data_IF_912958434894
#
_entry.id   IF_912958434894
#
_cell.length_a   1.000
_cell.length_b   1.000
_cell.length_c   1.000
_cell.angle_alpha   90.00
_cell.angle_beta   90.00
_cell.angle_gamma   90.00
#
_symmetry.space_group_name_H-M   'P 1'
#
loop_
_entity.id
_entity.type
_entity.pdbx_description
1 polymer ?
#
# COMPACT_ATOMS: atom_id res chain seq x y z
N UNK A 1 -8.05 26.11 -15.64
CA UNK A 1 -7.20 26.81 -15.26
C UNK A 1 -6.72 26.47 -13.63
N UNK A 2 -7.59 25.60 -12.88
CA UNK A 2 -7.80 25.66 -11.55
C UNK A 2 -6.35 24.50 -11.97
N UNK A 3 -6.19 23.52 -12.57
CA UNK A 3 -4.97 22.56 -12.54
C UNK A 3 -3.48 23.13 -13.29
N UNK A 4 -3.82 23.96 -13.82
CA UNK A 4 -2.59 24.95 -14.28
C UNK A 4 -1.65 25.48 -13.35
N UNK A 5 -2.74 26.02 -12.20
CA UNK A 5 -2.22 26.89 -11.06
C UNK A 5 -1.65 25.86 -9.56
N UNK A 6 -1.95 24.55 -9.79
CA UNK A 6 -1.82 23.60 -8.70
C UNK A 6 0.41 23.24 -9.17
N UNK A 7 0.18 23.29 -10.60
CA UNK A 7 1.63 23.27 -11.01
C UNK A 7 2.49 23.71 -10.90
N UNK A 8 2.41 25.11 -10.45
CA UNK A 8 3.36 25.60 -10.16
C UNK A 8 4.14 25.94 -9.10
N UNK A 9 3.47 25.49 -7.86
CA UNK A 9 3.86 25.44 -6.69
C UNK A 9 4.78 23.63 -6.53
N UNK A 10 4.34 23.11 -7.06
CA UNK A 10 5.13 22.03 -6.49
C UNK A 10 4.29 20.89 -7.75
N UNK A 11 5.05 20.04 -8.28
CA UNK A 11 4.98 18.77 -9.06
C UNK A 11 3.93 17.63 -8.42
N UNK A 12 3.70 18.30 -7.23
CA UNK A 12 2.64 16.91 -6.39
C UNK A 12 1.20 17.75 -5.78
N UNK A 13 1.44 18.62 -5.96
CA UNK A 13 0.18 19.43 -5.68
C UNK A 13 -1.22 19.27 -6.86
N UNK A 14 -1.74 18.53 -6.62
CA UNK A 14 -3.19 18.29 -7.66
C UNK A 14 -4.24 18.62 -6.91
N UNK A 15 -5.73 18.84 -7.99
CA UNK A 15 -7.14 19.20 -7.72
C UNK A 15 -7.74 17.78 -7.92
N UNK A 16 -8.40 17.13 -7.17
CA UNK A 16 -9.35 16.09 -6.98
C UNK A 16 -10.74 16.49 -7.02
N UNK A 17 -11.19 16.05 -8.53
CA UNK A 17 -13.11 16.10 -8.80
C UNK A 17 -13.80 15.71 -7.59
N UNK A 18 -14.78 15.30 -7.32
CA UNK A 18 -15.56 14.39 -6.26
C UNK A 18 -15.14 12.68 -6.72
N UNK A 19 -14.97 12.41 -7.77
CA UNK A 19 -15.05 11.30 -7.96
C UNK A 19 -13.57 10.70 -7.64
N UNK A 20 -12.58 11.32 -8.31
CA UNK A 20 -11.00 11.58 -7.86
C UNK A 20 -10.56 11.43 -6.19
N UNK A 21 -11.96 12.34 -5.51
CA UNK A 21 -11.57 12.35 -4.17
C UNK A 21 -12.03 11.31 -3.49
N UNK A 22 -13.06 10.37 -3.85
CA UNK A 22 -13.90 9.87 -3.28
C UNK A 22 -12.48 8.42 -3.43
N UNK A 23 -12.54 8.38 -4.84
CA UNK A 23 -11.09 7.09 -5.07
C UNK A 23 -10.18 7.25 -4.11
N UNK A 24 -9.57 8.31 -3.87
CA UNK A 24 -7.97 9.10 -2.86
C UNK A 24 -8.52 8.22 -1.66
N UNK A 25 -9.85 9.13 -1.32
CA UNK A 25 -10.26 8.32 0.05
C UNK A 25 -10.07 6.77 0.52
N UNK A 26 -10.90 6.20 -0.45
CA UNK A 26 -10.86 4.66 -0.54
C UNK A 26 -9.21 4.27 -0.34
N UNK A 27 -8.70 4.70 -1.06
CA UNK A 27 -7.41 4.38 -1.41
C UNK A 27 -6.43 4.91 -0.25
N UNK A 28 -6.86 5.92 0.50
CA UNK A 28 -5.90 6.23 1.40
C UNK A 28 -6.40 5.11 3.16
N UNK A 29 -7.35 4.99 2.65
CA UNK A 29 -8.36 4.49 4.33
C UNK A 29 -7.82 2.56 4.29
N UNK A 30 -7.52 2.56 2.66
CA UNK A 30 -7.03 0.74 2.77
C UNK A 30 -8.64 0.51 2.96
N UNK A 31 -9.63 0.59 2.90
CA UNK A 31 -10.97 0.12 2.92
C UNK A 31 -11.78 0.81 1.60
N UNK A 32 -12.65 -0.26 1.38
CA UNK A 32 -13.94 -0.12 -0.29
C UNK A 32 -15.22 -0.58 0.05
N UNK A 33 -16.14 -0.43 0.00
CA UNK A 33 -17.42 -0.88 0.10
C UNK A 33 -17.71 -1.89 -1.57
N UNK A 34 -17.57 -3.44 -1.16
CA UNK A 34 -17.45 -4.08 -2.40
C UNK A 34 -17.60 -5.31 -1.82
N UNK A 35 -17.26 -6.57 -2.68
CA UNK A 35 -17.54 -7.97 -2.23
C UNK A 35 -16.27 -8.65 -1.83
N UNK A 36 -14.95 -7.99 -2.38
CA UNK A 36 -14.53 -9.10 -1.68
C UNK A 36 -13.13 -9.60 -2.46
N UNK A 37 -13.16 -9.23 -3.77
CA UNK A 37 -12.51 -10.31 -4.83
C UNK A 37 -11.37 -9.45 -5.74
N UNK A 38 -10.57 -9.77 -6.44
CA UNK A 38 -9.77 -9.31 -7.17
C UNK A 38 -9.88 -9.73 -8.52
N UNK A 39 -10.12 -8.91 -9.61
CA UNK A 39 -10.26 -9.27 -10.84
C UNK A 39 -9.17 -8.79 -11.94
N UNK A 40 -8.60 -9.68 -12.89
CA UNK A 40 -8.33 -9.45 -14.15
C UNK A 40 -9.20 -9.78 -15.21
N UNK A 41 -8.62 -8.59 -16.70
CA UNK A 41 -8.97 -8.99 -17.84
C UNK A 41 -7.93 -10.30 -18.59
N UNK A 42 -8.33 -10.96 -18.93
CA UNK A 42 -7.73 -11.95 -19.61
C UNK A 42 -7.39 -11.18 -21.05
N UNK A 43 -5.88 -11.56 -21.52
CA UNK A 43 -5.71 -10.88 -22.28
C UNK A 43 -5.57 -11.64 -23.52
N UNK A 44 -6.14 -12.94 -23.64
CA UNK A 44 -6.22 -13.71 -24.65
C UNK A 44 -7.46 -13.99 -25.55
N UNK A 45 -8.67 -13.84 -24.19
CA UNK A 45 -9.80 -13.82 -24.41
C UNK A 45 -10.90 -12.41 -24.06
N UNK A 46 -10.05 -11.67 -23.38
CA UNK A 46 -10.88 -10.41 -23.13
C UNK A 46 -11.52 -10.86 -21.81
N UNK A 47 -11.96 -11.64 -21.46
CA UNK A 47 -13.07 -11.62 -20.42
C UNK A 47 -12.74 -11.33 -19.02
N UNK A 48 -13.52 -10.71 -18.22
CA UNK A 48 -13.11 -9.94 -16.98
C UNK A 48 -13.37 -11.66 -15.95
N UNK A 49 -12.15 -11.73 -14.93
CA UNK A 49 -11.76 -13.30 -14.30
C UNK A 49 -11.82 -12.92 -12.88
N UNK A 50 -12.11 -13.46 -11.93
CA UNK A 50 -12.01 -13.47 -10.89
C UNK A 50 -10.73 -14.15 -10.59
N UNK A 51 -9.41 -13.12 -10.01
CA UNK A 51 -8.31 -13.78 -9.29
C UNK A 51 -8.19 -14.38 -8.25
N UNK A 52 -8.44 -13.59 -7.26
CA UNK A 52 -8.60 -14.24 -5.97
C UNK A 52 -9.59 -13.74 -5.22
N UNK A 53 -10.28 -14.38 -4.38
CA UNK A 53 -11.26 -14.16 -3.60
C UNK A 53 -10.71 -13.93 -1.93
N UNK A 54 -11.59 -12.68 -1.29
CA UNK A 54 -10.62 -12.57 0.19
C UNK A 54 -11.86 -13.41 1.20
N UNK A 55 -10.77 -14.06 2.11
CA UNK A 55 -11.22 -14.55 3.19
C UNK A 55 -12.11 -13.74 3.81
N UNK A 56 -13.64 -14.90 4.58
CA UNK A 56 -14.24 -13.78 4.69
C UNK A 56 -15.08 -12.81 4.39
N UNK A 57 -14.82 -12.60 2.90
CA UNK A 57 -15.58 -11.80 2.29
C UNK A 57 -17.06 -12.13 2.17
N UNK A 58 -17.60 -10.87 1.86
CA UNK A 58 -19.12 -11.16 0.61
C UNK A 58 -19.11 -12.25 -0.26
N UNK A 59 -17.57 -11.82 -1.28
CA UNK A 59 -17.31 -12.92 -2.12
C UNK A 59 -17.22 -14.31 -2.39
N UNK A 60 -16.75 -15.04 -1.12
CA UNK A 60 -16.69 -15.71 -0.30
C UNK A 60 -17.86 -16.48 0.25
N UNK A 61 -18.38 -15.74 0.80
CA UNK A 61 -20.14 -16.15 1.15
C UNK A 61 -20.79 -16.29 0.42
N UNK A 62 -20.94 -15.80 -1.01
CA UNK A 62 -21.72 -16.06 -2.32
C UNK A 62 -21.12 -17.11 -2.99
N UNK A 63 -20.27 -17.78 -3.03
CA UNK A 63 -19.54 -18.70 -2.98
C UNK A 63 -18.66 -18.18 -4.46
N UNK A 64 -18.58 -17.51 -4.64
CA UNK A 64 -17.56 -16.66 -6.18
C UNK A 64 -15.90 -17.34 -5.69
N UNK A 65 -14.91 -17.55 -6.69
CA UNK A 65 -14.04 -18.39 -6.44
C UNK A 65 -13.21 -17.98 -7.62
N UNK A 66 -11.93 -17.95 -7.22
CA UNK A 66 -10.87 -17.78 -8.58
C UNK A 66 -10.85 -18.68 -9.58
N UNK A 67 -10.79 -18.12 -10.58
CA UNK A 67 -11.30 -18.62 -12.07
C UNK A 67 -12.59 -18.65 -12.37
N UNK A 68 -13.86 -17.82 -11.57
CA UNK A 68 -14.84 -17.53 -12.44
C UNK A 68 -14.71 -16.59 -13.23
N UNK A 69 -15.14 -16.49 -14.42
CA UNK A 69 -15.12 -15.30 -15.57
C UNK A 69 -16.57 -15.11 -15.55
N UNK A 70 -16.41 -13.47 -15.28
CA UNK A 70 -17.59 -12.79 -14.71
C UNK A 70 -18.55 -12.79 -16.56
N UNK A 71 -19.82 -13.16 -16.39
CA UNK A 71 -21.00 -12.30 -17.79
C UNK A 71 -21.89 -11.51 -17.89
N UNK A 72 -22.10 -11.43 -15.70
CA UNK A 72 -23.49 -10.16 -15.83
C UNK A 72 -23.05 -9.90 -14.25
N UNK A 73 -23.28 -8.52 -14.49
CA UNK A 73 -23.70 -7.57 -13.00
C UNK A 73 -24.72 -7.09 -12.96
N UNK A 74 -25.62 -7.50 -12.27
CA UNK A 74 -27.23 -7.18 -12.36
C UNK A 74 -26.97 -7.84 -13.63
N UNK A 75 -27.94 -6.41 -14.10
CA UNK A 75 -28.41 -6.43 -15.42
C UNK A 75 -27.80 -5.91 -16.56
N UNK A 76 -26.28 -5.74 -16.13
CA UNK A 76 -25.15 -5.12 -17.15
C UNK A 76 -24.49 -6.74 -17.74
N UNK A 77 -24.24 -6.86 -18.93
CA UNK A 77 -23.41 -7.68 -19.73
C UNK A 77 -22.01 -7.11 -19.48
N UNK A 78 -21.10 -7.92 -18.82
CA UNK A 78 -19.88 -7.73 -19.12
C UNK A 78 -19.18 -7.77 -20.12
N UNK A 79 -19.13 -8.83 -21.01
CA UNK A 79 -18.59 -8.61 -22.35
C UNK A 79 -17.18 -8.30 -22.50
N UNK A 80 -16.92 -7.16 -23.77
CA UNK A 80 -15.82 -6.90 -23.68
C UNK A 80 -15.51 -5.29 -22.56
N UNK A 81 -16.56 -5.08 -21.72
CA UNK A 81 -16.57 -3.84 -20.95
C UNK A 81 -14.82 -3.74 -20.49
N UNK A 82 -14.63 -2.51 -20.36
CA UNK A 82 -13.00 -1.88 -19.50
C UNK A 82 -13.36 -2.63 -18.05
N UNK A 83 -12.26 -3.13 -17.49
CA UNK A 83 -12.10 -3.69 -16.12
C UNK A 83 -12.80 -2.58 -15.60
N UNK A 84 -12.35 -1.59 -15.41
CA UNK A 84 -13.03 -0.40 -14.64
C UNK A 84 -14.55 -0.29 -14.34
N UNK A 85 -15.03 -0.23 -15.28
CA UNK A 85 -16.34 -0.20 -15.36
C UNK A 85 -17.18 -1.58 -14.83
N UNK A 86 -16.48 -2.43 -14.92
CA UNK A 86 -17.02 -3.66 -13.98
C UNK A 86 -16.98 -3.71 -12.34
N UNK A 87 -15.94 -3.21 -12.44
CA UNK A 87 -15.47 -2.89 -11.00
C UNK A 87 -16.81 -2.11 -10.15
N UNK A 88 -16.74 -0.77 -10.80
CA UNK A 88 -17.66 0.07 -10.49
C UNK A 88 -19.08 -0.80 -10.21
N UNK A 89 -19.59 -1.47 -11.04
CA UNK A 89 -20.77 -2.16 -11.23
C UNK A 89 -20.73 -3.04 -9.54
N UNK A 90 -19.54 -4.09 -9.33
CA UNK A 90 -19.66 -4.63 -8.30
C UNK A 90 -19.55 -3.29 -7.06
N UNK A 91 -18.70 -2.71 -7.23
CA UNK A 91 -18.90 -1.74 -6.05
C UNK A 91 -20.23 -1.32 -5.66
N UNK A 92 -20.30 -0.31 -4.58
CA UNK A 92 -21.89 0.28 -3.74
C UNK A 92 -21.67 0.43 -2.56
N UNK A 93 -22.64 0.75 -2.00
CA UNK A 93 -23.57 1.13 -0.68
C UNK A 93 -23.54 -0.25 0.15
N UNK A 94 -22.41 -0.02 1.43
CA UNK A 94 -22.48 -0.82 1.91
C UNK A 94 -23.99 -1.61 2.50
N UNK A 95 -23.96 -2.82 2.58
CA UNK A 95 -25.39 -3.45 2.78
C UNK A 95 -26.50 -3.87 1.38
N UNK A 96 -26.09 -3.11 0.70
CA UNK A 96 -26.79 -3.55 -0.47
C UNK A 96 -26.19 -4.83 -1.11
N UNK A 97 -27.16 -5.56 -2.26
CA UNK A 97 -27.04 -6.64 -2.38
C UNK A 97 -26.60 -6.63 -4.22
N UNK A 98 -25.71 -6.88 -4.58
CA UNK A 98 -25.40 -6.99 -6.49
C UNK A 98 -25.37 -8.75 -6.07
N UNK A 99 -26.13 -8.77 -8.38
CA UNK A 99 -26.03 -10.34 -8.37
C UNK A 99 -25.01 -10.47 -9.82
N UNK A 100 -24.01 -11.44 -9.15
CA UNK A 100 -22.83 -11.82 -10.14
C UNK A 100 -22.99 -12.99 -10.84
N UNK A 101 -23.20 -12.71 -12.19
CA UNK A 101 -23.25 -14.21 -13.40
C UNK A 101 -22.22 -14.33 -13.55
N UNK A 102 -21.72 -15.71 -13.26
CA UNK A 102 -20.44 -16.23 -13.57
C UNK A 102 -20.69 -17.69 -14.31
N UNK A 103 -19.45 -17.33 -15.62
CA UNK A 103 -18.86 -19.14 -15.82
C UNK A 103 -18.01 -20.16 -15.37
N UNK A 104 -18.78 -20.89 -14.94
CA UNK A 104 -17.59 -21.50 -13.84
C UNK A 104 -17.33 -23.36 -14.85
N UNK A 105 -16.35 -23.95 -15.28
CA UNK A 105 -16.64 -25.35 -15.48
C UNK A 105 -17.78 -25.80 -16.80
N UNK A 106 -18.57 -24.39 -17.19
CA UNK A 106 -19.06 -24.55 -18.46
C UNK A 106 -20.55 -24.37 -17.94
N UNK A 107 -20.73 -24.23 -16.73
CA UNK A 107 -21.54 -23.45 -16.24
C UNK A 107 -22.18 -22.63 -15.67
N UNK A 108 -23.28 -21.63 -16.09
CA UNK A 108 -24.06 -20.30 -15.61
C UNK A 108 -24.42 -20.49 -14.15
N UNK A 109 -23.56 -19.83 -13.50
CA UNK A 109 -24.10 -19.80 -12.11
C UNK A 109 -24.25 -18.22 -11.48
N UNK A 110 -26.07 -18.00 -11.13
CA UNK A 110 -25.99 -16.40 -10.35
C UNK A 110 -26.00 -16.86 -9.08
N UNK A 111 -25.01 -15.86 -8.44
CA UNK A 111 -24.84 -15.85 -6.88
C UNK A 111 -24.92 -14.29 -6.77
N UNK A 112 -25.34 -14.23 -5.05
CA UNK A 112 -25.83 -12.85 -4.56
C UNK A 112 -24.59 -12.62 -3.80
N UNK A 113 -24.60 -11.22 -3.71
CA UNK A 113 -23.20 -11.15 -2.86
C UNK A 113 -24.16 -9.55 -2.27
N UNK A 114 -23.91 -9.70 -0.54
CA UNK A 114 -24.01 -8.60 -0.08
C UNK A 114 -23.40 -7.46 -0.02
N UNK A 115 -22.77 -6.38 -0.25
CA UNK A 115 -21.70 -5.69 -0.20
C UNK A 115 -21.46 -5.17 1.01
N UNK A 116 -20.02 -5.34 1.85
CA UNK A 116 -19.70 -4.80 2.84
C UNK A 116 -18.08 -3.55 3.13
N UNK A 117 -17.64 -3.63 3.69
CA UNK A 117 -16.78 -2.78 3.96
C UNK A 117 -15.37 -3.80 3.67
N UNK A 118 -14.69 -3.68 2.98
CA UNK A 118 -13.40 -4.74 2.26
C UNK A 118 -12.21 -4.40 2.72
N UNK A 119 -11.57 -4.68 3.52
CA UNK A 119 -10.44 -4.17 4.16
C UNK A 119 -9.25 -5.01 2.94
N UNK A 120 -8.62 -4.35 2.32
CA UNK A 120 -7.03 -4.04 1.59
C UNK A 120 -6.36 -4.94 2.54
N UNK A 121 -5.83 -5.71 1.69
CA UNK A 121 -4.81 -6.48 2.73
C UNK A 121 -3.09 -6.18 1.86
N UNK A 122 -2.41 -4.64 3.10
CA UNK A 122 -1.50 -4.14 2.69
C UNK A 122 -0.32 -4.75 2.94
N UNK A 123 -0.32 -6.01 4.54
CA UNK A 123 0.56 -6.37 4.67
C UNK A 123 0.55 -7.67 4.46
N UNK A 124 1.63 -8.75 4.46
CA UNK A 124 2.31 -10.03 4.15
C UNK A 124 2.60 -10.79 5.00
N UNK A 125 3.34 -11.84 5.92
CA UNK A 125 4.13 -12.13 6.25
C UNK A 125 4.34 -13.73 6.23
N UNK A 126 5.51 -14.18 7.29
CA UNK A 126 5.87 -15.64 7.42
C UNK A 126 7.13 -16.07 8.03
N UNK A 127 7.22 -16.49 8.66
CA UNK A 127 8.34 -17.71 9.32
C UNK A 127 9.47 -17.69 8.23
N UNK A 128 10.40 -17.38 7.94
CA UNK A 128 11.33 -17.62 7.07
C UNK A 128 12.11 -19.02 7.51
N UNK A 129 13.19 -19.91 7.25
CA UNK A 129 14.22 -20.56 7.61
C UNK A 129 15.03 -19.43 9.36
N UNK A 130 15.35 -20.12 9.67
CA UNK A 130 16.28 -20.07 11.17
C UNK A 130 15.43 -19.06 11.73
N UNK A 131 14.39 -18.74 11.82
CA UNK A 131 13.30 -18.16 12.53
C UNK A 131 13.54 -16.62 12.04
N UNK A 132 13.62 -16.18 11.03
CA UNK A 132 13.82 -15.30 10.74
C UNK A 132 12.11 -14.71 9.74
N UNK A 133 11.80 -13.40 10.85
CA UNK A 133 10.34 -13.04 10.11
C UNK A 133 10.01 -12.25 9.20
N UNK A 134 9.71 -12.56 8.02
CA UNK A 134 9.67 -11.63 6.54
C UNK A 134 8.01 -10.96 6.61
N UNK A 135 8.07 -9.64 6.50
CA UNK A 135 7.10 -8.93 7.02
C UNK A 135 7.07 -7.82 5.29
N UNK A 136 6.00 -7.93 3.98
CA UNK A 136 6.45 -7.42 3.23
C UNK A 136 5.18 -6.27 3.64
N UNK A 137 5.11 -5.11 3.50
CA UNK A 137 4.23 -3.87 3.00
C UNK A 137 4.09 -3.32 1.93
N UNK A 138 2.91 -3.21 1.76
CA UNK A 138 3.10 -2.74 -0.03
C UNK A 138 2.89 -1.41 -0.12
N UNK A 139 1.79 -0.96 1.01
CA UNK A 139 1.14 0.50 0.97
C UNK A 139 1.36 0.81 2.55
N UNK A 140 1.31 2.62 2.88
CA UNK A 140 0.86 2.71 3.89
C UNK A 140 -0.68 3.37 4.82
N UNK A 141 -1.51 2.48 4.47
CA UNK A 141 -2.95 2.85 4.48
C UNK A 141 -3.32 2.44 5.87
N UNK A 142 -4.12 3.18 6.18
CA UNK A 142 -5.02 3.52 7.75
C UNK A 142 -4.58 1.94 8.18
N UNK A 143 -5.45 1.24 7.51
CA UNK A 143 -5.48 -0.06 8.11
C UNK A 143 -4.25 -1.05 7.98
N UNK A 144 -3.22 -0.81 7.73
CA UNK A 144 -1.57 -1.03 7.53
C UNK A 144 -0.97 -1.04 8.87
N UNK A 145 -1.19 0.04 10.08
CA UNK A 145 -0.59 -0.46 11.19
C UNK A 145 -1.14 -1.36 12.31
N UNK A 146 -2.60 -1.78 11.90
CA UNK A 146 -3.11 -2.81 12.74
C UNK A 146 -2.71 -4.47 11.99
N UNK A 147 -2.99 -4.40 10.60
CA UNK A 147 -2.45 -5.63 10.47
C UNK A 147 -0.52 -5.59 10.14
N UNK A 148 0.61 -4.52 10.39
CA UNK A 148 1.70 -4.81 10.86
C UNK A 148 1.81 -5.24 12.36
N UNK A 149 1.15 -4.80 13.15
CA UNK A 149 0.98 -5.36 14.50
C UNK A 149 1.28 -6.59 14.88
N UNK A 150 -0.04 -6.90 14.04
CA UNK A 150 -0.46 -8.31 14.20
C UNK A 150 0.49 -9.68 13.50
N UNK A 151 0.95 -8.80 12.79
CA UNK A 151 2.12 -10.08 11.88
C UNK A 151 3.55 -9.94 12.65
N UNK A 152 3.76 -8.46 13.54
CA UNK A 152 4.74 -8.40 14.17
C UNK A 152 4.69 -9.38 15.60
N UNK A 153 3.67 -9.21 16.38
CA UNK A 153 3.29 -10.11 17.31
C UNK A 153 3.10 -11.58 17.11
N UNK A 154 2.68 -12.02 16.00
CA UNK A 154 2.31 -13.42 15.72
C UNK A 154 3.84 -13.93 15.68
N UNK A 155 4.73 -13.51 14.35
CA UNK A 155 6.37 -13.48 14.16
C UNK A 155 6.77 -14.08 16.04
N UNK A 156 6.47 -13.12 16.68
CA UNK A 156 7.36 -12.96 17.97
C UNK A 156 6.73 -14.17 18.71
N UNK A 157 5.50 -14.34 18.97
CA UNK A 157 4.86 -15.08 19.46
C UNK A 157 5.43 -17.11 18.71
N UNK A 158 5.86 -16.61 17.66
CA UNK A 158 6.35 -18.04 17.18
C UNK A 158 7.70 -17.55 17.24
N UNK A 159 8.27 -17.39 17.76
CA UNK A 159 9.70 -17.27 18.48
C UNK A 159 10.70 -16.41 17.09
N UNK A 160 10.62 -15.68 16.63
CA UNK A 160 11.05 -14.94 15.75
C UNK A 160 12.63 -14.20 16.30
N UNK A 161 13.82 -14.53 15.46
CA UNK A 161 15.34 -14.31 16.05
C UNK A 161 15.91 -13.01 15.15
N UNK A 162 15.01 -12.57 14.19
CA UNK A 162 15.53 -11.19 13.61
C UNK A 162 14.31 -10.98 12.59
N UNK A 163 14.32 -9.94 11.86
CA UNK A 163 13.43 -9.55 10.80
C UNK A 163 13.74 -8.74 9.67
N UNK A 164 13.15 -9.66 8.89
CA UNK A 164 13.35 -8.37 7.34
C UNK A 164 11.54 -7.70 6.96
N UNK A 165 11.70 -6.49 6.73
CA UNK A 165 10.83 -5.54 6.19
C UNK A 165 11.04 -5.38 5.12
N UNK A 166 9.74 -5.50 3.92
CA UNK A 166 10.33 -5.00 2.52
C UNK A 166 9.32 -4.15 2.13
N UNK A 167 10.00 -2.96 1.60
CA UNK A 167 9.17 -2.40 1.14
C UNK A 167 9.74 -1.82 0.01
N UNK A 168 10.33 -2.83 -0.73
CA UNK A 168 10.65 -3.11 -2.40
C UNK A 168 8.73 -2.55 -3.02
N UNK A 169 8.64 -1.60 -4.32
CA UNK A 169 8.24 -0.92 -4.90
C UNK A 169 6.46 -0.11 -3.82
N UNK A 170 6.81 -0.48 -2.66
CA UNK A 170 5.73 0.32 -1.96
C UNK A 170 6.27 2.12 -2.14
N UNK A 171 5.05 2.86 -2.52
CA UNK A 171 4.80 3.92 -3.16
C UNK A 171 5.19 5.44 -1.81
N UNK A 172 4.82 4.45 -0.87
CA UNK A 172 4.09 5.48 0.49
C UNK A 172 3.24 5.00 1.16
N UNK A 173 2.28 6.54 1.48
CA UNK A 173 1.52 6.50 2.28
C UNK A 173 1.41 7.42 2.68
N UNK A 174 0.60 6.89 4.34
CA UNK A 174 -0.30 7.96 5.64
C UNK A 174 1.24 8.42 6.46
N UNK A 175 1.48 9.42 6.82
CA UNK A 175 2.46 9.71 7.60
C UNK A 175 2.52 9.36 9.04
N UNK A 176 1.31 8.90 9.39
CA UNK A 176 0.68 8.77 10.50
C UNK A 176 0.83 7.45 10.78
N UNK A 177 0.33 6.50 9.56
CA UNK A 177 0.38 5.26 10.03
C UNK A 177 1.81 4.77 10.05
N UNK A 178 2.72 5.34 9.34
CA UNK A 178 4.78 5.14 9.38
C UNK A 178 4.83 5.39 10.52
N UNK A 179 4.73 6.69 11.03
CA UNK A 179 5.03 6.91 12.54
C UNK A 179 4.60 5.60 13.52
N UNK A 180 3.24 5.63 13.43
CA UNK A 180 3.12 4.78 14.45
C UNK A 180 3.46 3.39 14.59
N UNK A 181 3.91 2.66 13.20
CA UNK A 181 4.41 1.86 12.71
C UNK A 181 5.71 1.29 13.28
N UNK A 182 6.69 2.81 13.39
CA UNK A 182 7.88 2.97 13.98
C UNK A 182 7.69 2.96 15.47
N UNK A 183 6.77 3.37 15.90
CA UNK A 183 6.80 3.56 17.31
C UNK A 183 6.89 2.04 17.69
N UNK A 184 6.46 0.82 17.14
CA UNK A 184 6.68 -0.50 17.59
C UNK A 184 8.15 -0.32 17.11
N UNK A 185 9.20 -0.24 16.83
CA UNK A 185 10.40 -0.59 16.28
C UNK A 185 11.59 0.32 17.11
N UNK A 186 11.90 1.70 17.27
CA UNK A 186 12.25 2.48 17.28
C UNK A 186 12.53 2.76 19.11
N UNK A 187 14.01 2.79 19.68
CA UNK A 187 14.32 3.49 20.81
C UNK A 187 12.94 5.31 20.77
N UNK A 188 13.27 5.84 21.72
CA UNK A 188 13.43 7.05 22.61
C UNK A 188 13.58 7.96 21.49
N UNK A 189 13.08 8.96 21.18
CA UNK A 189 13.71 10.26 20.44
C UNK A 189 12.45 10.40 18.88
N UNK A 190 13.47 11.16 18.02
CA UNK A 190 12.57 11.73 16.79
C UNK A 190 12.62 10.56 16.18
N UNK A 191 11.18 10.42 14.97
CA UNK A 191 11.27 9.41 13.97
C UNK A 191 11.28 10.22 12.70
N UNK A 192 11.01 11.53 12.46
CA UNK A 192 10.87 12.39 11.27
C UNK A 192 10.92 13.63 12.09
N UNK A 193 11.15 14.80 11.21
CA UNK A 193 10.78 16.05 11.43
C UNK A 193 10.29 16.86 10.29
N UNK A 194 9.54 17.63 10.38
CA UNK A 194 9.02 18.28 8.91
C UNK A 194 9.79 20.13 9.27
N UNK A 195 9.43 20.61 7.98
CA UNK A 195 9.98 22.09 7.67
C UNK A 195 9.09 22.76 6.98
N UNK A 196 8.33 23.63 6.58
CA UNK A 196 7.75 24.30 5.84
C UNK A 196 8.47 25.23 5.46
N UNK A 197 7.66 26.25 4.39
CA UNK A 197 8.39 27.38 3.60
C UNK A 197 8.83 28.71 4.46
N UNK A 198 8.03 28.76 5.76
CA UNK A 198 8.22 29.66 6.71
C UNK A 198 9.35 29.06 7.85
N UNK A 199 10.29 27.86 7.74
CA UNK A 199 11.10 27.61 8.73
C UNK A 199 10.86 27.15 9.50
N UNK A 200 9.44 27.11 9.77
CA UNK A 200 8.79 26.24 11.02
C UNK A 200 9.06 24.87 11.24
N UNK A 201 9.52 24.34 11.93
CA UNK A 201 10.07 22.98 12.27
C UNK A 201 8.75 22.39 12.87
N UNK A 202 7.68 20.67 12.52
CA UNK A 202 7.59 20.09 13.50
C UNK A 202 8.07 18.85 13.75
N UNK A 203 8.15 17.99 15.37
CA UNK A 203 8.64 17.11 15.55
C UNK A 203 7.43 15.85 15.95
N UNK A 204 7.56 14.21 14.95
CA UNK A 204 6.80 13.40 15.58
C UNK A 204 7.90 12.49 16.35
N UNK A 205 7.60 11.80 17.51
CA UNK A 205 8.52 11.39 18.42
C UNK A 205 8.07 9.44 18.90
N UNK A 206 8.95 9.07 19.29
CA UNK A 206 9.06 7.63 19.71
C UNK A 206 8.76 7.78 20.92
N UNK A 207 8.27 7.28 22.27
CA UNK A 207 8.86 7.05 23.36
C UNK A 207 9.44 5.73 24.00
N UNK A 208 10.26 4.59 22.92
CA UNK A 208 10.93 4.10 23.18
C UNK A 208 9.98 2.53 23.74
N UNK A 209 8.92 2.74 24.11
CA UNK A 209 8.08 1.17 24.92
C UNK A 209 7.84 0.16 24.76
N UNK A 210 8.47 0.01 23.18
CA UNK A 210 8.46 -1.49 22.62
C UNK A 210 9.27 -1.17 21.44
N UNK A 211 10.84 -0.80 21.61
CA UNK A 211 11.78 -1.37 21.10
C UNK A 211 12.11 -2.58 20.38
N UNK A 212 12.45 -2.41 19.65
CA UNK A 212 12.70 -3.96 18.91
C UNK A 212 14.13 -4.08 18.98
N UNK A 213 14.66 -4.88 19.55
CA UNK A 213 16.31 -5.24 19.97
C UNK A 213 16.85 -6.42 18.76
N UNK A 214 15.91 -7.03 17.87
CA UNK A 214 16.34 -8.24 17.67
C UNK A 214 17.08 -7.55 15.78
N UNK A 215 17.98 -8.23 15.50
CA UNK A 215 18.38 -8.18 14.09
C UNK A 215 17.58 -7.72 13.20
N UNK A 216 17.50 -6.80 12.54
CA UNK A 216 16.63 -6.14 11.58
C UNK A 216 17.31 -5.94 9.99
N UNK A 217 16.57 -6.10 8.72
CA UNK A 217 17.13 -5.44 7.82
C UNK A 217 15.39 -5.18 6.90
N UNK A 218 15.95 -3.91 6.01
CA UNK A 218 14.95 -3.23 5.48
C UNK A 218 15.64 -3.50 3.96
N UNK A 219 13.95 -4.28 3.26
CA UNK A 219 14.34 -4.56 1.74
C UNK A 219 13.89 -2.65 1.14
N UNK A 220 14.65 -2.28 -0.02
CA UNK A 220 14.47 -1.21 -0.61
C UNK A 220 14.62 -1.45 -2.16
N UNK A 221 13.58 -0.68 -2.90
CA UNK A 221 14.62 0.20 -4.51
C UNK A 221 13.96 1.25 -4.60
N UNK A 222 13.87 1.13 -6.16
CA UNK A 222 13.75 2.80 -6.20
C UNK A 222 12.51 3.52 -6.60
N UNK A 223 11.06 2.66 -5.71
CA UNK A 223 10.42 2.69 -6.30
C UNK A 223 9.14 2.80 -4.49
N UNK A 224 10.56 2.60 -3.73
CA UNK A 224 10.04 3.00 -2.46
C UNK A 224 10.68 4.55 -2.51
N UNK A 225 9.00 4.84 -1.76
CA UNK A 225 8.95 6.14 -1.84
C UNK A 225 8.52 6.80 -1.08
N UNK A 226 8.69 8.19 -0.15
CA UNK A 226 7.52 8.68 1.05
C UNK A 226 7.79 8.23 1.83
N UNK A 227 6.72 7.57 2.61
CA UNK A 227 6.10 6.88 4.24
C UNK A 227 7.50 6.07 4.05
N UNK A 228 7.79 4.88 2.88
CA UNK A 228 9.28 4.08 2.86
C UNK A 228 10.04 4.42 3.09
N UNK A 229 10.33 5.71 2.36
CA UNK A 229 11.67 6.42 3.06
C UNK A 229 11.54 6.82 4.36
N UNK A 230 10.84 7.30 4.78
CA UNK A 230 11.00 7.98 6.49
C UNK A 230 10.92 6.43 7.63
N UNK A 231 10.42 5.67 6.92
CA UNK A 231 10.58 4.43 7.31
C UNK A 231 12.11 3.51 7.74
N UNK A 232 12.73 3.55 6.04
CA UNK A 232 13.82 3.06 5.71
C UNK A 232 14.93 4.04 6.52
N UNK A 233 14.80 5.67 6.27
CA UNK A 233 15.79 6.83 7.01
C UNK A 233 15.09 6.44 8.49
N UNK A 234 14.47 6.57 8.97
CA UNK A 234 14.55 6.45 10.63
C UNK A 234 14.73 5.31 11.19
N UNK A 235 15.26 4.09 10.77
CA UNK A 235 15.74 2.76 11.32
C UNK A 235 17.35 2.89 10.43
N UNK A 236 17.63 3.54 9.88
CA UNK A 236 19.06 3.45 8.88
C UNK A 236 20.18 4.47 10.39
N UNK A 237 19.38 5.93 10.64
CA UNK A 237 19.88 6.57 11.19
C UNK A 237 19.79 6.49 12.71
N UNK A 238 18.79 5.46 13.33
CA UNK A 238 19.12 5.00 14.87
C UNK A 238 19.64 3.65 14.56
N UNK A 239 20.27 2.94 13.35
CA UNK A 239 21.04 1.53 13.33
C UNK A 239 20.32 0.81 14.04
N UNK A 240 19.22 0.55 14.20
CA UNK A 240 18.48 -0.35 14.74
C UNK A 240 18.16 -1.60 13.41
N UNK A 241 18.07 -1.18 12.19
CA UNK A 241 18.17 -1.64 10.74
C UNK A 241 19.52 -1.37 9.63
N UNK A 242 19.66 -2.69 9.09
CA UNK A 242 20.76 -2.41 7.68
C UNK A 242 19.12 -2.12 6.45
N UNK A 243 19.91 -1.30 5.92
CA UNK A 243 19.10 -0.78 4.39
C UNK A 243 19.94 -1.56 3.65
N UNK A 244 18.87 -2.53 2.49
CA UNK A 244 19.70 -3.26 1.76
C UNK A 244 18.88 -2.93 0.43
N UNK A 245 19.63 -2.99 -0.85
CA UNK A 245 18.63 -2.82 -1.90
C UNK A 245 19.28 -1.65 -3.38
N UNK A 246 18.77 -0.96 -3.25
CA UNK A 246 19.19 0.42 -4.54
C UNK A 246 18.61 1.55 -3.99
N UNK A 247 19.00 2.88 -3.77
CA UNK A 247 18.83 4.10 -3.79
C UNK A 247 17.38 4.09 -3.95
N UNK A 248 15.96 4.76 -2.76
CA UNK A 248 15.09 4.86 -2.89
C UNK A 248 14.59 6.00 -3.70
N UNK A 249 12.98 6.72 -3.76
CA UNK A 249 12.84 7.48 -4.99
C UNK A 249 13.02 8.99 -4.79
N UNK A 250 13.51 9.62 -3.57
CA UNK A 250 13.65 10.58 -3.40
C UNK A 250 12.56 11.82 -2.91
N UNK A 251 11.22 10.86 -2.44
CA UNK A 251 10.06 11.68 -2.06
C UNK A 251 10.00 12.19 -1.14
N UNK A 252 10.97 13.69 -0.85
CA UNK A 252 11.20 14.17 0.59
C UNK A 252 9.94 15.24 1.08
N UNK A 253 8.42 15.54 0.78
CA UNK A 253 7.81 16.31 0.83
C UNK A 253 6.18 15.89 1.89
N UNK A 254 6.33 16.43 2.50
CA UNK A 254 4.90 16.43 3.15
C UNK A 254 3.98 16.75 2.13
N UNK A 255 2.44 15.76 1.94
CA UNK A 255 1.09 16.53 1.66
C UNK A 255 0.16 16.68 2.40
N UNK A 256 -0.81 17.82 1.97
CA UNK A 256 -2.13 17.62 2.99
C UNK A 256 -3.10 17.72 1.87
N UNK A 257 -4.28 16.59 2.30
CA UNK A 257 -5.32 17.14 1.58
C UNK A 257 -6.17 18.45 2.57
N UNK A 258 -6.88 18.80 1.61
CA UNK A 258 -7.90 20.06 2.04
C UNK A 258 -8.99 19.80 0.82
N UNK A 259 -10.11 19.53 1.87
CA UNK A 259 -11.55 19.38 1.53
C UNK A 259 -12.19 21.12 0.96
N UNK A 260 -12.75 21.07 0.34
CA UNK A 260 -13.06 22.19 -0.28
C UNK A 260 -14.95 22.39 -0.18
N UNK A 261 -15.11 21.60 0.25
CA UNK A 261 -16.39 21.95 0.90
C UNK A 261 -17.35 21.19 -0.10
N UNK A 262 -17.39 20.83 -1.20
CA UNK A 262 -17.99 20.63 -2.35
C UNK A 262 -17.95 19.26 -3.09
N UNK A 263 -17.03 18.20 -2.20
CA UNK A 263 -17.16 16.85 -2.10
C UNK A 263 -15.75 16.62 -3.33
N UNK A 264 -15.20 17.90 -3.49
CA UNK A 264 -13.72 18.10 -4.50
C UNK A 264 -12.65 18.46 -3.26
N UNK A 265 -11.11 17.56 -3.35
CA UNK A 265 -10.23 18.17 -2.62
C UNK A 265 -8.65 18.75 -3.69
N UNK A 266 -8.25 19.43 -2.26
CA UNK A 266 -6.47 19.84 -3.33
C UNK A 266 -5.44 19.28 -2.65
N UNK A 267 -4.65 18.36 -3.02
CA UNK A 267 -3.57 17.51 -2.25
C UNK A 267 -2.76 18.35 -2.37
N UNK A 268 -1.99 19.52 -1.47
CA UNK A 268 -0.40 20.23 -1.54
C UNK A 268 -0.06 20.51 -0.71
N UNK A 269 1.55 20.07 -1.42
CA UNK A 269 3.11 20.19 -0.55
C UNK A 269 3.05 21.38 0.08
N UNK A 270 3.11 20.94 1.83
CA UNK A 270 3.14 21.87 3.04
C UNK A 270 4.07 22.46 3.50
N UNK A 271 5.36 20.97 3.77
CA UNK A 271 6.52 21.38 4.25
C UNK A 271 7.32 20.07 3.31
N UNK A 272 9.00 19.99 3.34
CA UNK A 272 9.50 19.17 3.44
C UNK A 272 9.88 18.19 4.89
N UNK A 273 10.11 17.02 4.82
CA UNK A 273 10.80 15.89 6.28
C UNK A 273 11.92 15.62 5.69
N UNK A 274 12.60 15.88 7.18
CA UNK A 274 13.90 14.93 7.14
C UNK A 274 13.69 13.85 8.40
N UNK A 275 15.02 12.93 8.29
CA UNK A 275 15.51 11.89 9.16
C UNK A 275 15.42 12.80 10.44
N UNK A 276 15.70 11.70 11.44
CA UNK A 276 16.12 11.92 12.91
C UNK A 276 17.55 12.77 12.85
N UNK A 277 18.31 12.14 11.79
CA UNK A 277 19.69 12.82 12.00
C UNK A 277 19.88 14.23 11.13
N UNK A 278 18.55 14.51 10.56
CA UNK A 278 18.26 15.80 10.13
C UNK A 278 18.93 16.11 8.61
N UNK A 279 18.85 14.53 7.85
CA UNK A 279 18.87 14.56 6.51
C UNK A 279 17.76 14.52 5.66
N UNK A 280 17.72 15.49 4.43
CA UNK A 280 16.88 15.81 3.69
C UNK A 280 17.09 14.68 2.56
N UNK A 281 15.64 13.88 2.52
CA UNK A 281 16.04 12.65 1.26
C UNK A 281 15.19 13.48 0.25
N UNK A 282 14.66 14.36 0.04
CA UNK A 282 14.29 15.04 -0.86
C UNK A 282 15.26 15.25 -2.28
N UNK A 283 14.59 14.29 -3.58
CA UNK A 283 15.41 14.28 -4.57
C UNK A 283 16.75 13.88 -3.96
N UNK A 284 16.99 13.02 -3.12
CA UNK A 284 18.32 11.96 -3.21
C UNK A 284 17.94 10.25 -2.74
N UNK A 285 16.72 10.27 -2.27
CA UNK A 285 16.19 9.26 -1.26
C UNK A 285 17.20 8.75 -0.25
N UNK A 286 16.91 7.40 -0.21
CA UNK A 286 17.73 7.12 1.17
C UNK A 286 19.01 5.65 0.49
N UNK A 287 20.13 6.00 0.74
CA UNK A 287 20.94 5.15 0.28
C UNK A 287 21.26 3.91 1.07
N UNK A 288 21.12 2.60 0.20
CA UNK A 288 21.17 1.47 1.34
C UNK A 288 22.61 1.41 1.81
N UNK A 289 22.48 1.11 3.44
CA UNK A 289 23.98 0.06 3.45
C UNK A 289 24.85 -1.12 2.98
N UNK A 290 24.13 -2.00 2.29
CA UNK A 290 24.23 -3.01 1.39
C UNK A 290 23.51 -2.26 -0.21
N UNK A 291 24.38 -2.33 -1.12
CA UNK A 291 23.95 -2.10 -2.45
C UNK A 291 23.78 -3.40 -2.96
N UNK A 292 22.57 -3.87 -3.45
CA UNK A 292 22.13 -5.11 -4.20
C UNK A 292 21.49 -4.73 -5.37
N UNK A 293 21.91 -4.99 -7.03
CA UNK A 293 21.11 -4.38 -7.80
C UNK A 293 20.82 -5.82 -8.24
N UNK A 294 19.75 -5.69 -8.92
CA UNK A 294 18.44 -6.81 -9.87
C UNK A 294 19.93 -6.74 -10.54
N UNK A 295 20.28 -8.15 -11.38
CA UNK A 295 20.95 -8.52 -11.96
C UNK A 295 19.69 -9.37 -13.11
N UNK A 296 19.55 -8.68 -14.20
CA UNK A 296 18.67 -9.54 -15.48
C UNK A 296 19.04 -10.92 -15.94
N UNK A 297 18.93 -11.98 -15.35
CA UNK A 297 19.06 -13.40 -15.79
C UNK A 297 18.31 -13.40 -17.68
N UNK A 298 18.93 -13.05 -17.97
CA UNK A 298 18.74 -13.42 -19.87
C UNK A 298 18.16 -14.82 -20.15
N UNK A 299 18.88 -15.79 -19.19
CA UNK A 299 18.89 -17.07 -19.55
C UNK A 299 17.60 -17.90 -18.76
N UNK A 300 17.12 -16.90 -17.75
CA UNK A 300 15.82 -17.31 -16.93
C UNK A 300 14.87 -16.26 -16.84
N UNK A 301 14.49 -15.52 -17.96
CA UNK A 301 13.04 -14.66 -17.45
C UNK A 301 12.11 -14.62 -16.72
N UNK A 302 11.75 -16.14 -16.15
CA UNK A 302 11.07 -15.92 -15.28
C UNK A 302 11.82 -15.97 -13.63
N UNK A 303 12.64 -16.15 -13.71
CA UNK A 303 13.17 -16.12 -12.41
C UNK A 303 12.94 -14.06 -11.82
N UNK A 304 12.94 -13.26 -12.95
CA UNK A 304 12.65 -11.90 -13.13
C UNK A 304 10.94 -11.53 -12.29
N UNK A 305 10.51 -12.48 -12.94
CA UNK A 305 8.55 -12.54 -12.42
C UNK A 305 8.31 -13.27 -10.56
N UNK A 306 9.26 -13.67 -10.52
CA UNK A 306 8.85 -14.43 -9.11
C UNK A 306 10.01 -12.75 -8.04
N UNK A 307 10.27 -11.97 -8.41
CA UNK A 307 10.66 -10.73 -7.72
C UNK A 307 9.96 -9.22 -7.74
N UNK A 308 9.10 -9.37 -9.11
CA UNK A 308 7.94 -8.54 -8.95
C UNK A 308 6.76 -8.57 -9.54
N UNK A 309 6.34 -9.47 -8.99
CA UNK A 309 5.12 -9.90 -9.16
C UNK A 309 4.52 -9.66 -7.80
N UNK A 310 3.29 -9.21 -7.49
CA UNK A 310 2.81 -8.71 -6.19
C UNK A 310 2.05 -10.10 -5.31
#
# INVERSE_FOLDING_TARGET
RQRQMCIRDSKYTVYYDEDETKALMESTSGTFSGVGATLTKDADTGYATIVNVYEDSPAEKAGLKAGDILEKIDDHEVGDEQLDTVVSWIKGEKGTDVKITVLRDGEELELTATRDTIEVKTVSYEMKENQIGYIRVSEFDTVTYDQFKEALDDLENQGMQGLVVDLRNNPGGSLDTVTNMLRLLLPEGTIVSTKDKNGKTDEITCDGTHEFKKPMAVLVNQYSASASEIFSGAVQDYGTAKIVGVTTYGKGVVQQLMDLGDGTCLKVTIAEYYTPNGRSINGKGVEPDVKVEYQYDEENPKACLLYTSP
#
